data_IF_812707843048
#
_entry.id   IF_812707843048
#
_cell.length_a   1.000
_cell.length_b   1.000
_cell.length_c   1.000
_cell.angle_alpha   90.00
_cell.angle_beta   90.00
_cell.angle_gamma   90.00
#
_symmetry.space_group_name_H-M   'P 1'
#
loop_
_entity.id
_entity.type
_entity.pdbx_description
1 polymer ?
#
# COMPACT_ATOMS: atom_id res chain seq x y z
N UNK A 1 -27.19 5.90 -2.94
CA UNK A 1 -26.48 4.70 -1.82
C UNK A 1 -25.50 5.71 -1.45
N UNK A 2 -25.15 6.13 -0.29
CA UNK A 2 -24.07 5.81 0.26
C UNK A 2 -22.94 4.79 0.70
N UNK A 3 -22.33 4.07 -0.64
CA UNK A 3 -21.16 3.27 -0.74
C UNK A 3 -20.67 3.43 0.97
N UNK A 4 -21.10 2.95 2.38
CA UNK A 4 -20.34 2.28 3.42
C UNK A 4 -19.32 1.15 3.26
N UNK A 5 -18.26 1.46 2.59
CA UNK A 5 -17.52 0.25 1.93
C UNK A 5 -16.44 -0.07 3.34
N UNK A 6 -17.04 -0.82 4.05
CA UNK A 6 -16.17 -1.18 5.47
C UNK A 6 -15.56 -3.01 4.85
N UNK A 7 -14.38 -3.47 4.92
CA UNK A 7 -13.64 -4.64 5.42
C UNK A 7 -14.55 -5.01 6.53
N UNK A 8 -15.92 -6.25 6.27
CA UNK A 8 -16.46 -6.62 7.73
C UNK A 8 -15.54 -8.21 8.32
N UNK A 9 -15.89 -7.55 9.48
CA UNK A 9 -15.28 -8.93 10.35
C UNK A 9 -15.73 -10.41 10.17
N UNK A 10 -15.33 -11.36 10.46
CA UNK A 10 -15.56 -12.68 10.16
C UNK A 10 -16.95 -13.02 10.41
N UNK A 11 -17.67 -12.47 12.15
CA UNK A 11 -18.30 -12.74 12.69
C UNK A 11 -19.98 -12.18 11.60
N UNK A 12 -19.63 -10.97 11.17
CA UNK A 12 -20.44 -10.34 10.63
C UNK A 12 -20.73 -10.92 8.83
N UNK A 13 -19.43 -11.24 8.28
CA UNK A 13 -19.22 -11.87 7.45
C UNK A 13 -20.67 -13.65 7.46
N UNK A 14 -20.26 -14.22 8.47
CA UNK A 14 -20.91 -15.55 9.19
C UNK A 14 -22.58 -15.17 9.39
N UNK A 15 -22.67 -13.96 9.75
CA UNK A 15 -24.37 -13.38 9.50
C UNK A 15 -24.71 -13.14 8.63
N UNK A 16 -23.84 -12.70 7.54
CA UNK A 16 -24.83 -12.24 6.17
C UNK A 16 -25.09 -13.83 5.65
N UNK A 17 -23.76 -14.92 5.45
CA UNK A 17 -23.90 -15.90 5.19
C UNK A 17 -25.05 -16.67 5.74
N UNK A 18 -25.36 -16.69 7.45
CA UNK A 18 -26.51 -17.35 7.83
C UNK A 18 -28.02 -16.86 6.95
N UNK A 19 -28.01 -15.33 6.96
CA UNK A 19 -29.03 -14.89 6.81
C UNK A 19 -29.28 -14.91 5.10
N UNK A 20 -28.30 -15.28 4.49
CA UNK A 20 -28.49 -15.74 2.88
C UNK A 20 -29.00 -17.22 2.48
N UNK A 21 -28.12 -18.00 3.07
CA UNK A 21 -28.70 -19.26 3.13
C UNK A 21 -30.05 -19.38 3.76
N UNK A 22 -30.93 -18.89 4.62
CA UNK A 22 -31.92 -19.05 5.71
C UNK A 22 -33.01 -18.46 4.44
N UNK A 23 -33.30 -17.92 3.43
CA UNK A 23 -34.00 -17.18 1.98
C UNK A 23 -34.64 -18.18 1.96
N UNK A 24 -36.39 -18.27 2.37
CA UNK A 24 -37.38 -19.42 2.13
C UNK A 24 -37.60 -19.31 0.30
N UNK A 25 -37.39 -18.48 -0.08
CA UNK A 25 -37.63 -18.42 -2.01
C UNK A 25 -36.59 -18.25 -2.49
N UNK A 26 -35.72 -18.68 -2.17
CA UNK A 26 -34.51 -18.20 -2.98
C UNK A 26 -33.80 -19.08 -2.53
N UNK A 27 -32.87 -20.23 -3.51
CA UNK A 27 -31.49 -20.83 -2.58
C UNK A 27 -30.27 -20.51 -3.25
N UNK A 28 -29.66 -20.16 -1.88
CA UNK A 28 -28.06 -19.27 -1.87
C UNK A 28 -27.46 -20.21 -1.22
N UNK A 29 -26.12 -20.53 -1.21
CA UNK A 29 -25.04 -20.91 -0.85
C UNK A 29 -24.22 -19.84 -0.44
N UNK A 30 -23.73 -20.35 0.31
CA UNK A 30 -22.53 -18.52 1.33
C UNK A 30 -21.55 -19.63 1.33
N UNK A 31 -19.91 -19.65 0.38
CA UNK A 31 -18.90 -20.31 1.18
C UNK A 31 -17.52 -18.89 1.61
N UNK A 32 -17.54 -19.35 2.83
CA UNK A 32 -16.52 -18.33 3.61
C UNK A 32 -14.87 -18.91 2.86
N UNK A 33 -13.95 -17.85 3.42
CA UNK A 33 -12.74 -18.90 2.67
C UNK A 33 -12.29 -18.15 1.60
N UNK A 34 -13.45 -18.03 0.35
CA UNK A 34 -13.13 -17.95 -1.13
C UNK A 34 -11.48 -17.14 -1.49
N UNK A 35 -10.50 -17.63 -1.96
CA UNK A 35 -9.67 -16.97 -1.99
C UNK A 35 -9.69 -16.53 -3.78
N UNK A 36 -9.28 -14.98 -3.94
CA UNK A 36 -8.72 -14.78 -5.41
C UNK A 36 -7.60 -14.88 -5.90
N UNK A 37 -7.38 -15.70 -7.25
CA UNK A 37 -6.49 -16.36 -8.03
C UNK A 37 -5.90 -15.17 -8.71
N UNK A 38 -4.88 -15.30 -9.55
CA UNK A 38 -4.15 -14.51 -10.22
C UNK A 38 -4.95 -13.89 -11.09
N UNK A 39 -5.50 -14.33 -11.90
CA UNK A 39 -6.33 -14.34 -13.28
C UNK A 39 -8.20 -13.64 -12.54
N UNK A 40 -8.09 -12.77 -11.23
CA UNK A 40 -8.93 -12.33 -10.58
C UNK A 40 -10.53 -13.43 -10.02
N UNK A 41 -10.06 -14.77 -10.11
CA UNK A 41 -11.32 -15.97 -10.03
C UNK A 41 -11.59 -16.06 -9.22
N UNK A 42 -12.54 -16.15 -8.32
CA UNK A 42 -12.92 -16.51 -6.93
C UNK A 42 -12.54 -18.64 -6.77
N UNK A 43 -12.02 -18.80 -6.15
CA UNK A 43 -11.46 -20.48 -5.79
C UNK A 43 -12.74 -21.29 -5.34
N UNK A 44 -13.86 -20.70 -5.18
CA UNK A 44 -14.97 -21.44 -4.65
C UNK A 44 -15.80 -21.09 -5.80
N UNK A 45 -16.55 -20.73 -7.16
CA UNK A 45 -17.03 -20.17 -8.19
C UNK A 45 -16.55 -20.27 -9.10
N UNK A 46 -15.21 -19.73 -9.26
CA UNK A 46 -14.82 -19.09 -10.97
C UNK A 46 -15.08 -18.22 -11.08
N UNK A 47 -15.93 -17.61 -10.46
CA UNK A 47 -16.38 -16.25 -11.76
C UNK A 47 -15.19 -15.15 -11.37
N UNK A 48 -15.26 -14.22 -12.52
CA UNK A 48 -13.97 -13.33 -12.49
C UNK A 48 -14.64 -12.38 -11.17
N UNK A 49 -13.61 -11.58 -10.41
CA UNK A 49 -14.09 -10.27 -10.21
C UNK A 49 -13.17 -9.50 -11.00
N UNK A 50 -13.89 -7.92 -11.34
CA UNK A 50 -13.10 -7.12 -11.69
C UNK A 50 -12.11 -6.36 -11.20
N UNK A 51 -10.80 -6.41 -11.79
CA UNK A 51 -9.75 -5.79 -11.14
C UNK A 51 -9.62 -4.69 -10.56
N UNK A 52 -8.96 -4.11 -9.77
CA UNK A 52 -8.86 -2.83 -8.77
C UNK A 52 -9.01 -1.67 -10.14
N UNK A 53 -10.11 -0.94 -10.63
CA UNK A 53 -10.35 0.34 -11.34
C UNK A 53 -9.47 1.24 -10.42
N UNK A 54 -7.95 2.00 -11.17
CA UNK A 54 -7.18 2.97 -10.34
C UNK A 54 -7.20 4.44 -10.66
N UNK A 55 -8.28 4.61 -11.89
CA UNK A 55 -8.76 5.71 -11.88
C UNK A 55 -9.88 6.61 -11.02
N UNK A 56 -10.55 5.28 -10.52
CA UNK A 56 -11.11 5.94 -9.21
C UNK A 56 -10.30 7.08 -8.24
N UNK A 57 -9.12 6.61 -8.66
CA UNK A 57 -8.36 7.33 -7.25
C UNK A 57 -7.59 8.53 -8.30
N UNK A 58 -8.13 10.11 -7.52
CA UNK A 58 -7.42 11.56 -7.85
C UNK A 58 -6.31 11.76 -7.39
N UNK A 59 -5.23 10.61 -7.41
CA UNK A 59 -4.12 11.01 -6.84
C UNK A 59 -3.38 12.17 -7.02
N UNK A 60 -3.82 12.91 -8.17
CA UNK A 60 -2.62 14.58 -7.54
C UNK A 60 -3.62 15.09 -7.10
N UNK A 61 -5.15 15.44 -7.03
CA UNK A 61 -5.74 15.68 -6.30
C UNK A 61 -5.66 15.54 -4.64
N UNK A 62 -5.70 14.16 -4.02
CA UNK A 62 -5.40 13.82 -3.20
C UNK A 62 -4.06 14.29 -2.73
N UNK A 63 -2.90 14.21 -3.50
CA UNK A 63 -1.45 14.40 -3.09
C UNK A 63 -1.76 16.11 -2.88
N UNK A 64 -2.50 17.10 -3.35
CA UNK A 64 -2.49 18.34 -3.48
C UNK A 64 -3.16 18.57 -2.17
N UNK A 65 -4.23 18.13 -1.68
CA UNK A 65 -5.36 18.03 -0.74
C UNK A 65 -4.10 17.73 0.68
N UNK A 66 -3.44 16.15 0.57
CA UNK A 66 -2.76 16.02 1.65
C UNK A 66 -1.58 16.58 1.99
N UNK A 67 -1.06 17.77 1.16
CA UNK A 67 0.21 18.35 1.08
C UNK A 67 -0.49 19.83 2.02
N UNK A 68 -1.56 20.29 1.25
CA UNK A 68 -1.85 21.56 2.22
C UNK A 68 -2.62 21.02 3.71
N UNK A 69 -2.72 19.59 3.85
CA UNK A 69 -3.78 19.50 5.12
C UNK A 69 -2.83 18.71 5.97
N UNK A 70 -1.63 18.09 5.77
CA UNK A 70 -0.98 17.19 6.61
C UNK A 70 0.92 18.11 6.67
N UNK A 71 1.06 17.89 5.26
CA UNK A 71 2.36 18.43 4.91
C UNK A 71 2.64 20.10 5.75
N UNK A 72 1.78 21.15 4.87
CA UNK A 72 2.23 22.27 5.77
C UNK A 72 1.26 22.37 6.92
N UNK A 73 0.60 21.54 6.94
CA UNK A 73 -0.63 22.25 8.20
C UNK A 73 -1.83 22.98 8.13
N UNK A 74 -3.20 22.70 8.60
CA UNK A 74 -4.40 24.04 8.46
C UNK A 74 -4.15 25.35 9.09
N UNK A 75 -3.73 24.50 10.57
CA UNK A 75 -3.66 25.69 11.30
C UNK A 75 -2.17 26.57 12.04
N UNK A 76 -1.63 27.38 12.34
CA UNK A 76 -0.92 27.91 12.86
C UNK A 76 -0.19 27.56 14.09
N UNK A 77 -0.81 26.91 15.06
CA UNK A 77 -0.15 25.68 16.04
C UNK A 77 0.37 24.57 15.38
N UNK A 78 0.00 24.02 14.27
CA UNK A 78 0.03 22.90 13.82
C UNK A 78 0.72 23.00 11.83
N UNK A 79 0.98 24.29 11.63
CA UNK A 79 1.92 24.83 10.68
C UNK A 79 3.65 24.21 10.62
N UNK A 80 3.93 23.61 9.71
CA UNK A 80 4.99 23.00 9.72
C UNK A 80 5.80 21.35 11.18
N UNK A 81 4.30 21.35 11.98
CA UNK A 81 4.63 20.23 12.54
C UNK A 81 5.43 19.00 12.00
N UNK A 82 4.88 18.53 10.36
CA UNK A 82 5.50 17.45 10.06
C UNK A 82 6.74 16.95 9.55
N UNK A 83 6.94 18.77 8.96
CA UNK A 83 7.88 19.24 7.77
C UNK A 83 8.42 21.13 8.35
N UNK A 84 9.62 20.51 7.95
CA UNK A 84 10.13 22.20 7.93
C UNK A 84 9.94 23.11 6.20
N UNK A 85 10.34 24.42 6.39
CA UNK A 85 10.03 25.05 5.29
C UNK A 85 11.10 24.66 4.61
N UNK A 86 11.95 24.07 4.74
CA UNK A 86 13.10 23.88 3.94
C UNK A 86 13.09 22.88 3.54
N UNK A 87 12.47 21.06 4.10
CA UNK A 87 11.86 20.55 3.83
C UNK A 87 11.19 20.63 2.81
N UNK A 88 10.11 21.14 2.79
CA UNK A 88 8.90 20.87 1.71
C UNK A 88 10.07 21.85 0.66
N UNK A 89 10.57 22.49 0.46
CA UNK A 89 11.71 22.87 -0.22
C UNK A 89 12.06 21.87 -1.23
N UNK A 90 12.65 21.65 -0.10
CA UNK A 90 13.81 20.01 -0.95
C UNK A 90 13.13 19.03 -1.49
N UNK A 91 12.09 18.89 -0.81
CA UNK A 91 10.90 17.53 -1.51
C UNK A 91 10.49 18.00 -2.86
N UNK A 92 10.12 19.39 -3.15
CA UNK A 92 9.62 20.08 -3.62
C UNK A 92 11.03 19.70 -5.44
N UNK A 93 11.95 20.44 -4.68
CA UNK A 93 13.35 20.72 -5.99
C UNK A 93 13.19 18.74 -6.44
N UNK A 94 13.33 17.70 -5.29
CA UNK A 94 13.34 16.42 -5.67
C UNK A 94 13.03 15.77 -6.31
N UNK A 95 11.49 16.51 -6.29
CA UNK A 95 10.31 15.76 -7.53
C UNK A 95 10.19 16.50 -8.74
N UNK A 96 10.81 17.66 -8.96
CA UNK A 96 10.96 18.68 -9.75
C UNK A 96 12.06 17.90 -10.64
N UNK A 97 13.00 17.21 -10.40
CA UNK A 97 14.37 16.45 -10.24
C UNK A 97 14.40 15.50 -11.77
N UNK A 98 12.89 15.09 -10.89
CA UNK A 98 12.44 13.37 -11.67
C UNK A 98 11.73 13.69 -12.88
N UNK A 99 12.81 13.18 -14.08
CA UNK A 99 12.32 12.89 -15.40
C UNK A 99 10.28 12.41 -15.87
N UNK A 100 10.61 11.22 -15.00
CA UNK A 100 9.55 10.72 -14.92
C UNK A 100 9.11 10.07 -13.66
N UNK A 101 8.10 9.65 -13.25
CA UNK A 101 7.68 8.93 -12.12
C UNK A 101 7.96 8.09 -11.08
N UNK A 102 8.56 7.71 -9.91
CA UNK A 102 8.58 7.08 -9.32
C UNK A 102 7.71 5.62 -9.42
N UNK A 103 8.11 4.65 -9.69
CA UNK A 103 7.43 3.11 -9.70
C UNK A 103 7.14 2.16 -8.09
N UNK A 104 8.48 2.86 -7.15
CA UNK A 104 8.22 2.41 -5.60
C UNK A 104 9.18 2.87 -4.71
N UNK A 105 8.24 3.15 -3.55
CA UNK A 105 8.59 3.92 -2.84
C UNK A 105 8.90 3.21 -1.58
N UNK A 106 10.04 2.86 -0.71
CA UNK A 106 10.25 1.87 -0.16
C UNK A 106 11.19 2.85 1.43
N UNK A 107 10.03 2.64 2.27
CA UNK A 107 10.48 3.08 3.42
C UNK A 107 12.16 2.02 4.37
N UNK A 108 12.61 2.72 4.28
CA UNK A 108 14.62 2.08 4.42
C UNK A 108 14.28 2.18 6.12
N UNK A 109 13.64 2.68 6.78
CA UNK A 109 13.57 2.38 8.45
C UNK A 109 13.01 1.04 8.81
N UNK A 110 11.99 1.21 7.88
CA UNK A 110 10.76 0.06 8.35
C UNK A 110 11.73 -1.16 7.77
N UNK A 111 11.99 -1.12 6.56
CA UNK A 111 13.11 -1.88 6.43
C UNK A 111 14.09 -2.63 6.77
N UNK A 112 15.18 -1.62 7.53
CA UNK A 112 16.34 -1.99 8.31
C UNK A 112 16.00 -2.72 9.60
N UNK A 113 14.33 -2.03 10.37
CA UNK A 113 13.94 -2.73 11.48
C UNK A 113 13.65 -3.98 11.13
N UNK A 114 13.18 -4.44 10.22
CA UNK A 114 12.01 -5.74 10.42
C UNK A 114 13.08 -7.11 10.61
N UNK A 115 14.55 -6.63 10.43
CA UNK A 115 15.26 -8.35 10.33
C UNK A 115 16.31 -7.93 11.40
N UNK A 116 16.27 -6.53 12.50
CA UNK A 116 16.85 -5.82 13.24
C UNK A 116 18.49 -5.80 12.78
N UNK A 117 18.19 -5.32 11.32
CA UNK A 117 19.65 -5.13 10.71
C UNK A 117 20.42 -4.31 11.34
N UNK A 118 21.57 -4.57 12.57
CA UNK A 118 22.59 -3.26 12.72
C UNK A 118 23.21 -2.60 11.66
N UNK A 119 22.51 -1.41 11.16
CA UNK A 119 23.25 -0.46 9.95
C UNK A 119 25.12 -0.75 9.78
N UNK A 120 25.18 -2.10 8.85
CA UNK A 120 26.26 -2.52 8.99
C UNK A 120 26.28 -2.42 6.96
N UNK A 121 27.57 -3.49 6.26
CA UNK A 121 27.80 -3.11 4.85
C UNK A 121 26.96 -4.13 4.67
N UNK A 122 26.34 -5.28 5.07
CA UNK A 122 25.62 -5.91 4.60
C UNK A 122 23.90 -5.87 3.81
N UNK A 123 23.54 -4.19 4.53
CA UNK A 123 22.08 -3.50 4.58
C UNK A 123 22.34 -3.46 2.82
N UNK A 124 23.08 -2.74 2.14
CA UNK A 124 23.43 -2.48 1.13
C UNK A 124 22.53 -3.72 0.24
N UNK A 125 23.36 -4.99 0.38
CA UNK A 125 22.68 -6.35 0.14
C UNK A 125 21.03 -7.18 0.02
N UNK A 126 20.93 -6.52 1.12
CA UNK A 126 19.71 -6.84 1.65
C UNK A 126 19.11 -5.88 1.16
N UNK A 127 18.83 -4.12 0.74
CA UNK A 127 17.87 -3.53 0.39
C UNK A 127 17.91 -4.32 -1.76
N UNK A 128 19.49 -4.25 -1.92
CA UNK A 128 19.67 -4.71 -3.30
C UNK A 128 18.41 -6.46 -3.55
N UNK A 129 18.42 -6.91 -2.60
CA UNK A 129 17.52 -8.36 -2.66
C UNK A 129 16.38 -7.91 -3.10
N UNK A 130 15.90 -7.31 -1.76
CA UNK A 130 14.54 -6.78 -2.03
C UNK A 130 14.03 -6.11 -3.03
N UNK A 131 15.14 -5.26 -3.28
CA UNK A 131 14.77 -4.56 -5.27
C UNK A 131 14.39 -5.42 -6.21
N UNK A 132 15.49 -6.28 -6.09
CA UNK A 132 15.37 -7.47 -6.87
C UNK A 132 14.39 -8.13 -6.94
N UNK A 133 13.58 -8.39 -5.94
CA UNK A 133 12.67 -9.51 -5.61
C UNK A 133 11.10 -8.73 -6.15
N UNK A 134 10.97 -7.35 -5.66
CA UNK A 134 10.11 -6.09 -6.23
C UNK A 134 9.95 -6.59 -8.00
N UNK A 135 11.44 -5.87 -8.85
CA UNK A 135 11.46 -6.13 -9.77
C UNK A 135 11.22 -7.33 -10.78
N UNK A 136 11.45 -8.73 -10.50
CA UNK A 136 10.93 -9.89 -10.34
C UNK A 136 9.76 -10.01 -10.42
N UNK A 137 8.99 -9.47 -9.40
CA UNK A 137 7.28 -9.82 -8.81
C UNK A 137 6.72 -8.77 -9.89
N UNK A 138 7.04 -7.61 -10.60
CA UNK A 138 5.96 -6.30 -10.65
C UNK A 138 6.65 -5.81 -11.59
N UNK A 139 8.10 -5.90 -12.03
CA UNK A 139 8.86 -5.62 -13.52
C UNK A 139 9.15 -3.71 -13.09
N UNK A 140 8.84 -3.10 -11.65
CA UNK A 140 9.29 -1.84 -11.17
C UNK A 140 10.65 -1.69 -11.78
N UNK A 141 10.92 -0.45 -12.13
CA UNK A 141 12.44 0.12 -12.63
C UNK A 141 13.15 1.51 -11.70
N UNK A 142 12.30 1.80 -11.41
CA UNK A 142 12.54 3.75 -10.92
C UNK A 142 12.04 3.50 -9.24
N UNK A 143 13.36 3.31 -8.36
CA UNK A 143 13.01 2.79 -7.09
C UNK A 143 13.38 4.32 -6.36
N UNK A 144 12.95 4.53 -5.11
CA UNK A 144 12.87 5.56 -3.95
C UNK A 144 13.18 5.37 -2.50
N UNK A 145 14.62 5.26 -1.72
CA UNK A 145 14.63 5.14 -0.62
C UNK A 145 13.96 6.50 -0.08
N UNK A 146 13.01 6.16 0.90
CA UNK A 146 12.88 7.30 2.19
C UNK A 146 13.67 6.98 3.53
N UNK A 147 14.01 8.05 3.98
CA UNK A 147 15.07 7.80 4.99
C UNK A 147 14.85 9.41 6.41
N UNK A 148 14.75 9.11 7.34
CA UNK A 148 15.16 10.25 8.50
C UNK A 148 16.63 9.97 8.58
N UNK A 149 16.96 10.82 8.30
CA UNK A 149 18.71 11.20 8.65
C UNK A 149 19.35 10.85 7.35
N UNK A 150 21.06 10.82 7.30
CA UNK A 150 21.90 10.74 6.31
C UNK A 150 22.51 10.02 6.91
N UNK A 151 22.58 8.96 7.75
CA UNK A 151 23.18 7.86 8.05
C UNK A 151 24.12 6.76 7.56
N UNK A 152 23.49 5.77 7.14
CA UNK A 152 24.27 4.33 6.04
C UNK A 152 24.09 5.03 4.99
N UNK A 153 23.00 5.62 4.56
CA UNK A 153 22.72 5.84 3.43
C UNK A 153 23.75 7.06 2.19
N UNK A 154 24.77 7.61 3.36
CA UNK A 154 25.36 8.79 2.96
C UNK A 154 27.15 7.59 2.57
N UNK A 155 27.34 6.91 3.08
CA UNK A 155 28.11 5.76 2.68
C UNK A 155 28.37 4.58 1.26
N UNK A 156 29.38 4.90 0.42
CA UNK A 156 29.25 4.59 -0.75
C UNK A 156 29.16 3.29 -0.93
N UNK A 157 30.25 2.58 -0.08
CA UNK A 157 29.88 1.04 -0.21
C UNK A 157 28.44 0.29 0.45
N UNK A 158 27.32 1.13 0.71
CA UNK A 158 25.94 1.02 0.69
C UNK A 158 25.48 0.67 -0.65
N UNK A 159 25.83 1.76 -1.16
CA UNK A 159 25.57 1.84 -2.61
C UNK A 159 26.11 0.69 -3.52
N UNK A 160 27.06 0.00 -3.58
CA UNK A 160 27.64 -0.89 -4.47
C UNK A 160 27.23 -1.97 -4.91
N UNK A 161 26.21 -2.83 -4.08
CA UNK A 161 25.30 -3.80 -4.53
C UNK A 161 24.49 -3.38 -4.84
N UNK A 162 23.65 -2.33 -4.72
CA UNK A 162 22.24 -1.57 -5.10
C UNK A 162 23.22 -0.86 -7.16
N UNK A 163 24.15 -0.69 -6.68
CA UNK A 163 24.76 0.00 -8.09
C UNK A 163 24.54 -1.05 -9.22
N UNK A 164 25.32 -1.93 -8.80
CA UNK A 164 25.78 -3.22 -9.39
C UNK A 164 24.15 -3.83 -10.29
N UNK A 165 23.14 -4.02 -9.02
CA UNK A 165 21.60 -4.65 -9.31
C UNK A 165 21.57 -3.21 -10.60
N UNK A 166 21.71 -2.43 -10.20
CA UNK A 166 20.98 -1.30 -11.32
C UNK A 166 21.60 -1.45 -12.57
N UNK A 167 22.81 -1.81 -13.01
CA UNK A 167 23.31 -1.94 -14.20
C UNK A 167 23.06 -2.82 -14.63
N UNK A 168 22.65 -4.34 -13.52
CA UNK A 168 22.44 -5.17 -14.52
C UNK A 168 20.42 -5.54 -14.90
N UNK A 169 19.92 -5.09 -14.31
CA UNK A 169 18.46 -5.11 -14.58
C UNK A 169 18.08 -3.83 -15.28
N UNK A 170 18.86 -2.65 -15.84
CA UNK A 170 18.40 -1.68 -16.18
C UNK A 170 17.01 -0.46 -15.10
N UNK A 171 17.59 -0.61 -13.71
CA UNK A 171 16.80 0.22 -12.75
C UNK A 171 17.81 1.24 -12.10
N UNK A 172 16.89 2.39 -11.67
CA UNK A 172 17.28 3.35 -11.09
C UNK A 172 16.95 3.32 -9.47
N UNK A 173 17.53 3.89 -8.84
CA UNK A 173 17.82 3.60 -7.49
C UNK A 173 17.87 5.32 -6.63
N UNK A 174 16.92 6.10 -6.17
CA UNK A 174 17.46 7.36 -5.98
C UNK A 174 17.11 7.12 -4.17
N UNK A 175 17.49 8.27 -3.82
CA UNK A 175 16.91 8.55 -2.67
C UNK A 175 16.55 9.78 -1.92
N UNK A 176 15.76 10.09 -1.00
CA UNK A 176 15.27 11.28 -0.28
C UNK A 176 15.81 11.29 0.98
N UNK A 177 16.24 12.09 1.75
CA UNK A 177 16.42 12.07 3.52
C UNK A 177 15.82 13.30 3.88
N UNK A 178 14.90 13.12 4.83
CA UNK A 178 14.47 14.34 5.98
C UNK A 178 15.09 14.61 6.62
N UNK A 179 15.30 15.17 7.67
CA UNK A 179 15.70 15.76 8.66
C UNK A 179 15.73 14.89 10.07
N UNK A 180 16.73 14.67 10.79
CA UNK A 180 16.39 13.43 12.22
C UNK A 180 14.79 13.72 12.93
N UNK A 181 14.36 15.05 12.83
CA UNK A 181 13.60 15.33 13.85
C UNK A 181 11.67 15.33 13.38
N UNK A 182 12.04 14.87 11.92
CA UNK A 182 10.91 15.15 10.74
C UNK A 182 10.46 13.81 10.79
N UNK A 183 9.20 14.20 10.37
CA UNK A 183 7.83 13.00 9.72
C UNK A 183 8.54 12.10 8.06
N UNK A 184 8.83 11.38 8.19
CA UNK A 184 9.28 10.87 6.90
C UNK A 184 7.95 10.30 6.04
N UNK A 185 6.87 9.47 6.89
CA UNK A 185 5.86 8.96 6.64
C UNK A 185 5.33 10.06 5.88
N UNK A 186 4.77 11.32 6.29
CA UNK A 186 4.24 11.60 5.21
C UNK A 186 4.97 12.40 4.14
N UNK A 187 5.94 12.80 3.83
CA UNK A 187 6.91 12.92 2.45
C UNK A 187 6.66 11.39 1.78
N UNK A 188 6.95 10.27 2.17
CA UNK A 188 6.51 9.04 1.11
C UNK A 188 4.92 8.95 1.19
N UNK A 189 4.14 9.22 1.72
CA UNK A 189 2.85 8.94 1.38
C UNK A 189 2.28 9.91 0.15
N UNK A 190 3.29 11.22 0.19
CA UNK A 190 2.95 12.74 -0.76
C UNK A 190 3.49 12.15 -1.94
N UNK A 191 4.73 11.73 -1.72
CA UNK A 191 5.66 11.38 -3.02
C UNK A 191 5.24 10.24 -3.93
N UNK A 192 4.31 9.27 -3.27
CA UNK A 192 3.54 7.92 -3.78
C UNK A 192 2.58 8.25 -4.56
N UNK A 193 1.65 9.31 -3.70
CA UNK A 193 0.41 9.72 -4.73
C UNK A 193 1.16 10.44 -5.66
N UNK A 194 1.63 11.03 -5.65
CA UNK A 194 2.26 12.24 -6.86
C UNK A 194 3.37 11.39 -7.98
N UNK A 195 3.74 10.11 -7.53
CA UNK A 195 4.53 9.13 -8.60
C UNK A 195 3.15 8.57 -9.37
N UNK A 196 1.59 8.66 -8.70
CA UNK A 196 0.22 8.32 -9.63
C UNK A 196 0.14 6.89 -9.56
N UNK A 197 -0.93 6.11 -9.93
CA UNK A 197 -1.87 5.19 -9.73
C UNK A 197 -0.89 3.49 -10.10
N UNK A 198 0.11 3.54 -10.35
CA UNK A 198 1.18 2.51 -10.37
C UNK A 198 2.40 2.37 -9.31
N UNK A 199 2.30 3.42 -8.76
CA UNK A 199 3.37 3.16 -7.39
C UNK A 199 3.15 2.91 -6.21
N UNK A 200 4.39 1.87 -5.49
CA UNK A 200 3.85 0.98 -4.92
C UNK A 200 4.83 1.70 -3.46
N UNK A 201 4.19 1.07 -2.62
CA UNK A 201 4.85 1.61 -1.58
C UNK A 201 5.40 0.33 -0.18
N UNK A 202 6.89 0.25 -0.40
CA UNK A 202 7.20 -0.72 0.64
C UNK A 202 7.22 -0.38 2.37
N UNK A 203 6.33 -0.51 3.16
CA UNK A 203 6.48 -0.35 4.69
C UNK A 203 5.43 -1.11 5.37
N UNK A 204 5.72 -1.11 6.58
CA UNK A 204 4.97 -1.77 7.57
C UNK A 204 3.80 -0.92 8.75
N UNK A 205 4.07 0.41 7.75
CA UNK A 205 3.17 1.75 8.58
C UNK A 205 2.17 1.21 8.13
N UNK A 206 1.18 2.06 9.06
CA UNK A 206 -0.05 2.02 8.70
C UNK A 206 -0.99 3.29 8.07
N UNK A 207 -0.18 4.45 8.66
CA UNK A 207 -0.20 5.80 8.76
C UNK A 207 -1.51 6.09 8.93
N UNK A 208 -1.56 5.54 10.14
CA UNK A 208 -3.13 5.88 10.99
C UNK A 208 -3.40 7.36 11.08
N UNK A 209 -2.09 8.39 12.01
CA UNK A 209 -2.31 9.53 12.23
C UNK A 209 -2.72 10.40 10.91
N UNK A 210 -1.53 9.75 9.91
CA UNK A 210 -1.53 11.28 8.84
C UNK A 210 -2.83 10.89 8.01
N UNK A 211 -3.65 9.81 7.86
CA UNK A 211 -4.79 9.64 7.62
C UNK A 211 -6.24 9.97 8.05
N UNK A 212 -5.85 10.45 9.94
CA UNK A 212 -6.74 10.75 10.34
C UNK A 212 -6.78 12.29 10.26
N UNK A 213 -5.65 12.59 10.13
CA UNK A 213 -5.65 14.00 9.95
C UNK A 213 -5.96 15.01 8.84
N UNK A 214 -5.92 14.03 7.13
CA UNK A 214 -6.30 14.42 6.59
C UNK A 214 -7.87 14.25 6.28
N UNK A 215 -8.73 13.86 7.13
CA UNK A 215 -10.27 13.92 7.08
C UNK A 215 -10.56 12.62 6.90
N UNK A 216 -11.92 12.67 6.87
CA UNK A 216 -12.61 11.03 6.62
C UNK A 216 -12.60 10.86 5.24
N UNK A 217 -12.56 11.88 4.49
CA UNK A 217 -12.78 11.07 3.10
C UNK A 217 -11.57 10.71 2.63
N UNK A 218 -10.41 11.97 2.11
CA UNK A 218 -9.30 11.72 1.86
C UNK A 218 -8.56 10.43 2.85
N UNK A 219 -8.77 10.26 3.94
CA UNK A 219 -8.05 9.34 4.67
C UNK A 219 -8.55 8.10 4.33
N UNK A 220 -9.83 7.83 3.90
CA UNK A 220 -10.32 6.57 3.03
C UNK A 220 -10.49 6.16 1.92
N UNK A 221 -9.62 7.40 1.03
CA UNK A 221 -9.18 7.07 -0.45
C UNK A 221 -7.94 6.65 0.03
N UNK A 222 -6.86 7.45 0.71
CA UNK A 222 -5.41 6.73 0.65
C UNK A 222 -5.45 5.49 1.54
N UNK A 223 -6.83 4.67 2.55
CA UNK A 223 -6.45 3.44 2.97
C UNK A 223 -7.21 2.42 1.87
N UNK A 224 -7.66 2.88 1.23
CA UNK A 224 -8.33 2.31 -0.61
C UNK A 224 -7.14 1.77 -1.22
N UNK A 225 -6.28 3.28 -1.77
CA UNK A 225 -5.34 2.83 -2.98
C UNK A 225 -4.08 2.09 -1.95
N UNK A 226 -3.84 2.36 -0.47
CA UNK A 226 -2.58 1.76 -0.08
C UNK A 226 -3.15 0.40 0.08
N UNK A 227 -3.76 -0.80 0.20
CA UNK A 227 -4.60 -1.72 0.36
C UNK A 227 -4.36 -2.50 -0.98
N UNK A 228 -4.09 -1.54 -2.36
CA UNK A 228 -3.77 -2.01 -3.87
C UNK A 228 -2.17 -1.81 -3.99
N UNK A 229 -1.59 -1.16 -3.06
CA UNK A 229 0.10 -0.74 -3.94
C UNK A 229 1.25 -1.34 -2.28
N UNK A 230 0.41 -1.27 -1.49
CA UNK A 230 1.47 -1.34 -0.29
C UNK A 230 2.17 -3.19 -0.26
N UNK A 231 3.40 -3.31 -0.64
CA UNK A 231 3.78 -4.28 0.35
C UNK A 231 4.50 -4.04 1.59
N UNK A 232 3.59 -5.13 2.21
CA UNK A 232 3.89 -5.20 3.94
C UNK A 232 4.86 -6.46 4.03
N UNK A 233 6.27 -5.88 4.10
CA UNK A 233 7.62 -6.97 4.70
C UNK A 233 7.31 -7.68 5.81
N UNK A 234 7.89 -8.46 5.61
CA UNK A 234 7.66 -10.09 6.25
C UNK A 234 9.01 -10.39 7.29
N UNK A 235 9.11 -10.32 8.50
CA UNK A 235 10.05 -10.18 9.42
C UNK A 235 10.75 -12.09 9.53
N UNK A 236 9.77 -12.94 9.08
CA UNK A 236 10.06 -14.38 8.79
C UNK A 236 9.12 -14.48 7.63
N UNK A 237 10.03 -15.90 7.19
CA UNK A 237 9.16 -16.73 6.27
C UNK A 237 9.99 -16.85 4.75
N UNK A 238 9.41 -17.36 3.83
CA UNK A 238 10.31 -17.62 2.59
C UNK A 238 10.08 -16.06 1.49
N UNK A 239 8.98 -15.13 1.90
CA UNK A 239 8.84 -14.32 1.01
C UNK A 239 9.34 -12.94 1.66
N UNK A 240 10.04 -12.33 1.36
CA UNK A 240 10.26 -10.93 1.74
C UNK A 240 9.38 -9.65 1.85
N UNK A 241 8.04 -10.05 1.20
CA UNK A 241 7.38 -8.96 1.71
C UNK A 241 5.75 -9.92 1.43
N UNK A 242 4.89 -9.22 2.05
CA UNK A 242 3.21 -9.69 1.37
C UNK A 242 3.20 -9.28 0.26
N UNK A 243 2.56 -9.40 -0.58
CA UNK A 243 1.90 -8.64 -1.72
C UNK A 243 0.37 -7.42 -1.42
N UNK A 244 -0.33 -6.60 -2.13
CA UNK A 244 -0.88 -6.18 -1.94
C UNK A 244 -2.49 -6.84 -1.96
N UNK A 245 -3.34 -6.25 -2.28
CA UNK A 245 -4.59 -6.80 -2.44
C UNK A 245 -4.72 -7.25 -4.20
N UNK A 246 -5.25 -8.15 -4.50
CA UNK A 246 -5.71 -8.19 -5.91
C UNK A 246 -6.94 -7.31 -6.37
N UNK A 247 -7.84 -7.16 -5.49
CA UNK A 247 -9.30 -7.27 -6.16
C UNK A 247 -9.35 -5.27 -4.55
N UNK A 248 -10.38 -4.24 -5.45
CA UNK A 248 -10.40 -3.30 -4.37
C UNK A 248 -11.16 -4.45 -3.56
N UNK A 249 -10.76 -3.75 -2.09
CA UNK A 249 -11.49 -4.39 -1.01
C UNK A 249 -12.68 -3.91 -0.93
N UNK A 250 -14.05 -3.96 -1.35
CA UNK A 250 -15.23 -3.55 -1.03
C UNK A 250 -15.80 -4.83 -1.72
N UNK A 251 -17.28 -4.38 -1.63
CA UNK A 251 -18.30 -6.17 -1.90
C UNK A 251 -18.28 -5.45 -3.56
N UNK A 252 -18.42 -7.22 -4.13
CA UNK A 252 -18.45 -7.07 -5.91
C UNK A 252 -19.53 -8.02 -6.04
N UNK A 253 -20.11 -7.88 -7.37
CA UNK A 253 -21.57 -8.58 -7.84
C UNK A 253 -22.54 -7.79 -7.71
N UNK A 254 -23.23 -8.84 -7.76
CA UNK A 254 -25.14 -8.46 -7.96
C UNK A 254 -25.90 -9.72 -7.33
N UNK A 255 -26.99 -9.28 -7.47
CA UNK A 255 -27.91 -10.61 -7.34
C UNK A 255 -28.06 -11.76 -8.27
N UNK A 256 -27.78 -11.29 -9.33
CA UNK A 256 -28.16 -12.23 -11.03
C UNK A 256 -26.46 -12.93 -10.43
N UNK A 257 -25.34 -12.34 -10.35
CA UNK A 257 -24.25 -12.97 -10.12
C UNK A 257 -23.64 -13.33 -8.91
N UNK A 258 -24.19 -13.18 -8.37
CA UNK A 258 -23.92 -13.56 -7.03
C UNK A 258 -22.77 -12.41 -6.11
N UNK A 259 -22.73 -12.03 -4.72
CA UNK A 259 -21.52 -11.76 -4.27
C UNK A 259 -20.38 -12.00 -3.49
N UNK A 260 -19.73 -11.45 -3.56
CA UNK A 260 -17.76 -11.15 -3.34
C UNK A 260 -18.08 -10.55 -2.21
N UNK A 261 -17.73 -10.90 -0.76
CA UNK A 261 -17.39 -9.54 0.39
C UNK A 261 -16.30 -10.05 1.16
N UNK A 262 -15.29 -9.27 0.66
CA UNK A 262 -14.27 -9.55 1.82
C UNK A 262 -14.46 -9.17 3.12
N UNK A 263 -13.53 -10.07 3.70
CA UNK A 263 -13.54 -9.90 5.18
C UNK A 263 -12.32 -9.98 6.37
N UNK A 264 -12.21 -9.76 7.35
CA UNK A 264 -11.01 -10.00 8.10
C UNK A 264 -11.37 -11.25 9.08
N UNK A 265 -10.33 -12.12 8.57
CA UNK A 265 -10.48 -13.66 9.35
C UNK A 265 -9.39 -13.82 10.46
N UNK A 266 -9.60 -12.82 11.57
CA UNK A 266 -8.91 -12.75 12.84
C UNK A 266 -8.15 -11.34 12.61
N UNK A 267 -7.19 -11.25 13.79
CA UNK A 267 -6.77 -9.41 13.55
C UNK A 267 -5.72 -9.72 12.63
N UNK A 268 -6.33 -8.93 11.45
CA UNK A 268 -5.43 -8.60 10.51
C UNK A 268 -5.45 -6.92 10.57
N UNK A 269 -4.67 -6.32 10.03
CA UNK A 269 -4.43 -4.70 10.30
C UNK A 269 -5.21 -4.12 9.02
N UNK A 270 -5.85 -2.71 9.15
CA UNK A 270 -6.49 -2.08 8.35
C UNK A 270 -6.38 -2.06 7.01
N UNK A 271 -4.99 -1.67 6.26
CA UNK A 271 -4.32 -1.64 5.03
C UNK A 271 -3.45 -2.58 4.74
N UNK A 272 -3.93 -3.99 5.47
CA UNK A 272 -2.88 -5.17 5.01
C UNK A 272 -4.02 -5.85 3.88
N UNK A 273 -3.33 -7.00 3.06
CA UNK A 273 -4.32 -7.19 2.06
C UNK A 273 -5.18 -8.51 2.71
N UNK A 274 -6.14 -8.71 2.34
CA UNK A 274 -7.52 -9.52 2.75
C UNK A 274 -7.06 -10.22 1.56
N UNK A 275 -7.16 -11.80 2.18
CA UNK A 275 -7.12 -12.86 1.10
C UNK A 275 -8.26 -13.93 1.30
N UNK A 276 -9.43 -13.08 2.25
CA UNK A 276 -10.71 -14.21 3.00
C UNK A 276 -11.74 -13.09 2.17
N UNK A 277 -12.83 -13.94 1.17
CA UNK A 277 -13.81 -13.34 0.69
C UNK A 277 -14.58 -14.20 0.95
N UNK A 278 -16.08 -13.98 1.04
CA UNK A 278 -17.40 -14.68 1.59
C UNK A 278 -18.17 -14.71 -0.10
N UNK A 279 -18.40 -16.07 -0.49
CA UNK A 279 -18.58 -15.70 -1.41
C UNK A 279 -20.10 -16.84 -1.86
N UNK A 280 -21.00 -15.53 -2.37
CA UNK A 280 -22.30 -16.02 -2.06
C UNK A 280 -23.06 -16.18 -3.21
N UNK A 281 -23.80 -17.10 -3.57
CA UNK A 281 -24.05 -17.25 -5.20
C UNK A 281 -26.04 -18.26 -4.96
N UNK A 282 -26.59 -17.71 -5.57
CA UNK A 282 -27.89 -18.28 -5.92
C UNK A 282 -27.79 -19.96 -6.92
N UNK A 283 -28.19 -20.94 -6.17
CA UNK A 283 -28.47 -21.67 -7.28
C UNK A 283 -29.90 -21.82 -7.70
N UNK A 284 -29.67 -22.16 -9.12
CA UNK A 284 -30.50 -22.55 -10.22
C UNK A 284 -31.56 -23.41 -9.34
#
# INVERSE_FOLDING_TARGET
MHTHQWIITYKVAKYIQDWFTNLKHERWVGNMHAKINRGYMCSKCNQSLSPPDMSQFPLSQMADTFHETVIKGTNIENLYLTATSDEVITLKQFLDSQTEPLDCIIDFLNLMNIRKFRFCESSGSFVAEVIRQINKDFNLRRFCLVSKGIGIVRRPEFWNPIKMLGNQLGISVHKFCTNAKSEDDAFLLYMAMKSGPQCYIVSNDEYNNHRYSSGPKLGKQISRWQSLRQLVLQPHGRSIYQKPSKCDLCVHGSLETGWHIPYYDGYKKFHTAVDSWLCLRRLE
#
